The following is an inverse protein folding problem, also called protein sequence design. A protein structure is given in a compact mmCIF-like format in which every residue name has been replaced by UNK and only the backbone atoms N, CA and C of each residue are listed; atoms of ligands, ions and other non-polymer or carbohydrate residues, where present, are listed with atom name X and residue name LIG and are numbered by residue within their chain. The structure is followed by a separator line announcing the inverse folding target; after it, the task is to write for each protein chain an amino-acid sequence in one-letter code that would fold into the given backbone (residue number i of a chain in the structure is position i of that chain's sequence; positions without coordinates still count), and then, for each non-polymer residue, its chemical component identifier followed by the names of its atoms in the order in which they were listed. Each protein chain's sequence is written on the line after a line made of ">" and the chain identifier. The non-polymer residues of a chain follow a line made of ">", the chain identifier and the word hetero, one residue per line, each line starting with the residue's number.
data_IF_926945938565
#
_entry.id   IF_926945938565
#
_cell.length_a   1.000
_cell.length_b   1.000
_cell.length_c   1.000
_cell.angle_alpha   90.00
_cell.angle_beta   90.00
_cell.angle_gamma   90.00
#
_symmetry.space_group_name_H-M   'P 1'
#
loop_
_entity.id
_entity.type
_entity.pdbx_description
1 polymer ?
#
# COMPACT_ATOMS: atom_id res chain seq x y z
N UNK A 1 22.93 -34.96 -6.89
CA UNK A 1 22.02 -34.69 -6.07
C UNK A 1 23.19 -33.08 -5.91
N UNK A 2 22.25 -32.24 -6.66
CA UNK A 2 23.20 -30.75 -6.73
C UNK A 2 22.56 -30.23 -5.55
N UNK A 3 22.75 -30.01 -4.98
CA UNK A 3 22.48 -28.60 -3.32
C UNK A 3 22.75 -27.35 -4.57
N UNK A 4 21.73 -26.56 -4.47
CA UNK A 4 21.45 -25.26 -5.18
C UNK A 4 21.84 -24.65 -3.97
N UNK A 5 22.95 -24.51 -3.60
CA UNK A 5 23.54 -23.12 -3.06
C UNK A 5 23.21 -21.78 -2.68
N UNK A 6 22.17 -21.16 -3.68
CA UNK A 6 21.88 -20.02 -3.43
C UNK A 6 20.63 -19.22 -1.79
N UNK A 7 21.48 -19.69 -1.13
CA UNK A 7 21.32 -18.76 -0.23
C UNK A 7 21.44 -17.10 -0.32
N UNK A 8 20.42 -16.46 -0.95
CA UNK A 8 20.97 -15.20 -1.24
C UNK A 8 20.90 -14.53 0.73
N UNK A 9 21.90 -14.25 1.24
CA UNK A 9 21.91 -13.29 1.96
C UNK A 9 20.52 -12.56 1.87
N UNK A 10 19.74 -12.57 2.87
CA UNK A 10 18.99 -11.77 2.41
C UNK A 10 19.40 -10.55 2.98
N UNK A 11 19.97 -9.29 2.37
CA UNK A 11 20.00 -8.16 3.17
C UNK A 11 19.08 -7.56 3.95
N UNK A 12 18.77 -7.58 5.16
CA UNK A 12 17.78 -7.04 5.98
C UNK A 12 17.84 -5.38 5.26
N UNK A 13 17.42 -4.72 4.36
CA UNK A 13 17.26 -3.57 4.29
C UNK A 13 15.94 -2.51 4.93
N UNK A 14 16.23 -1.83 6.00
CA UNK A 14 15.75 -1.21 6.85
C UNK A 14 15.20 0.27 5.81
N UNK A 15 13.77 0.78 6.83
CA UNK A 15 12.88 1.96 6.34
C UNK A 15 14.08 3.22 6.17
N UNK A 16 14.23 3.68 5.37
CA UNK A 16 15.41 5.22 5.48
C UNK A 16 14.45 6.33 5.24
N UNK A 17 13.41 6.39 6.16
CA UNK A 17 12.59 8.11 6.26
C UNK A 17 13.80 9.32 5.68
N UNK A 18 13.29 10.22 4.67
CA UNK A 18 14.07 11.34 4.13
C UNK A 18 12.70 12.24 4.19
N UNK A 19 12.93 13.26 4.74
CA UNK A 19 12.40 14.66 5.38
C UNK A 19 13.13 15.63 5.62
N UNK A 20 13.01 16.38 4.94
CA UNK A 20 13.16 18.02 5.60
C UNK A 20 12.43 18.64 7.12
N UNK A 21 11.38 17.81 7.30
CA UNK A 21 10.60 18.00 8.26
C UNK A 21 11.03 17.15 9.61
N UNK A 22 10.01 17.25 10.66
CA UNK A 22 10.94 17.34 11.80
C UNK A 22 9.82 17.05 12.68
N UNK A 23 8.77 16.18 13.35
CA UNK A 23 8.00 15.90 13.90
C UNK A 23 7.72 17.06 14.71
N UNK A 24 6.34 18.08 14.52
CA UNK A 24 5.81 18.57 15.65
C UNK A 24 4.30 18.96 16.48
N UNK A 25 4.52 19.42 17.71
CA UNK A 25 3.03 19.63 18.21
C UNK A 25 2.75 18.07 18.61
N UNK A 26 2.09 17.65 18.50
CA UNK A 26 1.29 16.46 18.83
C UNK A 26 1.67 14.69 18.16
N UNK A 27 3.00 14.99 17.33
CA UNK A 27 3.28 14.08 16.26
C UNK A 27 4.02 13.50 16.98
N UNK A 28 5.00 13.70 17.67
CA UNK A 28 6.25 12.99 18.63
C UNK A 28 5.26 12.08 19.40
N UNK A 29 4.77 12.32 20.48
CA UNK A 29 3.56 11.73 21.42
C UNK A 29 2.76 10.07 20.32
N UNK A 30 2.13 10.98 19.42
CA UNK A 30 1.38 10.25 18.87
C UNK A 30 2.15 9.19 18.06
N UNK A 31 3.03 9.41 17.66
CA UNK A 31 4.26 8.05 16.89
C UNK A 31 4.85 7.41 17.80
N UNK A 32 4.84 7.63 19.08
CA UNK A 32 5.59 7.00 20.56
C UNK A 32 4.28 6.10 20.67
N UNK A 33 3.30 6.65 20.93
CA UNK A 33 1.74 6.28 21.14
C UNK A 33 1.55 4.46 20.09
N UNK A 34 1.78 4.98 19.23
CA UNK A 34 1.51 3.65 17.79
C UNK A 34 2.48 2.67 17.93
N UNK A 35 3.56 3.23 17.80
CA UNK A 35 5.42 2.39 18.13
C UNK A 35 4.80 1.92 19.43
N UNK A 36 4.88 1.89 20.22
CA UNK A 36 5.19 1.28 21.38
C UNK A 36 3.26 0.37 21.90
N UNK A 37 2.48 0.67 21.05
CA UNK A 37 1.16 -0.52 20.51
C UNK A 37 1.63 -1.17 19.87
N UNK A 38 2.30 -0.73 18.50
CA UNK A 38 2.50 -2.16 17.77
C UNK A 38 3.45 -3.14 18.13
N UNK A 39 4.81 -2.53 19.16
CA UNK A 39 4.93 -3.53 19.93
C UNK A 39 4.63 -4.36 20.92
N UNK A 40 3.63 -3.93 21.60
CA UNK A 40 2.67 -4.56 22.46
C UNK A 40 1.73 -6.20 21.59
N UNK A 41 1.45 -5.23 20.29
CA UNK A 41 0.54 -6.45 19.72
C UNK A 41 -0.74 -6.23 19.69
N UNK A 42 -0.70 -4.66 19.97
CA UNK A 42 -2.32 -4.19 20.12
C UNK A 42 -2.47 -4.31 18.20
N UNK A 43 -4.11 -5.09 18.64
CA UNK A 43 -4.69 -5.57 16.98
C UNK A 43 -5.43 -4.14 16.29
N UNK A 44 -5.72 -3.07 16.91
CA UNK A 44 -6.12 -1.92 16.16
C UNK A 44 -5.51 -0.87 17.02
N UNK A 45 -5.01 0.01 16.31
CA UNK A 45 -5.01 1.62 16.71
C UNK A 45 -5.43 2.83 15.79
N UNK A 46 -6.23 3.78 16.44
CA UNK A 46 -6.90 4.98 15.75
C UNK A 46 -5.79 6.37 15.68
N UNK A 47 -5.62 6.64 14.46
CA UNK A 47 -4.68 8.21 14.80
C UNK A 47 -5.62 8.85 14.02
N UNK A 48 -6.40 10.31 15.37
CA UNK A 48 -7.06 11.23 15.34
C UNK A 48 -6.12 12.45 14.61
N UNK A 49 -6.39 13.20 13.47
CA UNK A 49 -6.30 14.61 13.36
C UNK A 49 -6.90 14.94 12.13
N UNK A 50 -6.79 16.62 11.86
CA UNK A 50 -7.97 17.17 11.21
C UNK A 50 -6.62 16.79 9.62
N UNK A 51 -7.60 17.65 8.75
CA UNK A 51 -6.98 17.39 7.22
C UNK A 51 -5.62 18.27 7.75
N UNK A 52 -4.19 17.79 7.03
CA UNK A 52 -3.22 18.69 7.01
C UNK A 52 -2.66 18.33 8.13
N UNK A 53 -2.80 17.99 9.08
CA UNK A 53 -2.30 17.41 10.32
C UNK A 53 -1.31 16.71 10.25
N UNK A 54 -0.52 16.41 8.79
CA UNK A 54 0.64 15.23 9.17
C UNK A 54 0.56 13.92 9.07
N UNK A 55 -0.85 13.74 9.12
CA UNK A 55 -1.41 11.90 9.63
C UNK A 55 -0.52 10.96 8.91
N UNK A 56 0.10 11.37 7.35
CA UNK A 56 0.88 10.42 6.44
C UNK A 56 1.97 10.50 6.81
N UNK A 57 2.47 11.47 7.31
CA UNK A 57 4.37 11.83 7.71
C UNK A 57 4.49 11.11 9.01
N UNK A 58 3.64 11.60 9.93
CA UNK A 58 3.23 10.73 11.16
C UNK A 58 3.35 8.97 11.01
N UNK A 59 2.65 8.51 10.44
CA UNK A 59 2.50 7.30 9.95
C UNK A 59 3.81 7.03 8.98
N UNK A 60 4.59 7.62 8.32
CA UNK A 60 5.94 7.54 7.99
C UNK A 60 6.72 7.37 9.16
N UNK A 61 7.14 8.21 10.14
CA UNK A 61 7.92 7.70 11.01
C UNK A 61 7.66 6.79 11.85
N UNK A 62 6.57 6.08 11.78
CA UNK A 62 6.02 5.07 12.75
C UNK A 62 6.86 4.08 12.02
N UNK A 63 6.49 3.60 10.95
CA UNK A 63 6.99 2.73 9.18
C UNK A 63 8.77 2.66 9.73
N UNK A 64 9.29 3.66 9.63
CA UNK A 64 10.35 4.06 10.03
C UNK A 64 11.42 3.14 11.35
N UNK A 65 10.64 3.36 12.63
CA UNK A 65 10.63 2.93 13.61
C UNK A 65 10.65 1.71 14.04
N UNK A 66 9.27 0.94 13.57
CA UNK A 66 8.83 -0.23 13.53
C UNK A 66 9.72 -1.41 12.54
N UNK A 67 10.08 -1.10 11.16
CA UNK A 67 10.51 -1.53 10.64
C UNK A 67 9.98 -2.87 9.81
N UNK A 68 8.61 -2.62 9.49
CA UNK A 68 8.13 -4.05 9.08
C UNK A 68 6.88 -3.33 7.84
N UNK A 69 7.01 -4.64 7.26
CA UNK A 69 6.54 -4.45 5.80
C UNK A 69 5.28 -3.57 6.09
N UNK A 70 4.02 -2.89 5.30
CA UNK A 70 2.96 -2.41 5.39
C UNK A 70 2.09 -2.39 4.39
N UNK A 71 0.92 -2.31 4.07
CA UNK A 71 -0.40 -2.60 3.46
C UNK A 71 -0.77 -1.75 4.13
N UNK A 72 -1.22 -0.36 3.44
CA UNK A 72 -1.84 0.76 3.16
C UNK A 72 -3.25 0.75 1.95
N UNK A 73 -4.56 0.78 2.97
CA UNK A 73 -5.50 0.54 2.28
C UNK A 73 -6.37 2.02 1.66
N UNK A 74 -6.52 2.52 0.85
CA UNK A 74 -7.41 3.42 0.56
C UNK A 74 -8.93 3.68 0.07
N UNK A 75 -9.89 3.88 0.45
CA UNK A 75 -11.08 3.88 -0.45
C UNK A 75 -11.31 4.08 -1.75
N UNK A 76 -10.27 5.01 -2.69
CA UNK A 76 -10.29 5.08 -3.93
C UNK A 76 -9.25 4.95 -4.38
N UNK A 77 -9.13 5.02 -5.75
CA UNK A 77 -7.98 4.76 -6.62
C UNK A 77 -6.81 6.62 -6.50
N UNK A 78 -7.96 7.29 -6.25
CA UNK A 78 -6.88 9.31 -6.18
C UNK A 78 -5.93 9.04 -5.02
N UNK A 79 -6.67 8.78 -4.04
CA UNK A 79 -6.38 8.41 -2.46
C UNK A 79 -5.24 7.61 -2.52
N UNK A 80 -5.52 6.82 -3.13
CA UNK A 80 -4.32 5.63 -3.10
C UNK A 80 -2.54 6.16 -3.97
N UNK A 81 -3.14 7.00 -5.62
CA UNK A 81 -2.15 7.62 -5.97
C UNK A 81 -1.43 8.83 -4.82
N UNK A 82 -2.64 9.88 -4.19
CA UNK A 82 -1.93 10.86 -3.64
C UNK A 82 -0.73 9.80 -2.59
N UNK A 83 -1.34 9.19 -1.61
CA UNK A 83 -0.68 8.29 -0.63
C UNK A 83 0.26 7.79 -1.46
N UNK A 84 0.51 7.18 -2.34
CA UNK A 84 1.82 6.48 -3.05
C UNK A 84 2.58 7.66 -3.33
N UNK A 85 2.54 8.91 -3.78
CA UNK A 85 3.30 9.80 -3.74
C UNK A 85 4.10 10.59 -2.77
N UNK A 86 3.51 10.73 -1.63
CA UNK A 86 3.66 10.90 -0.01
C UNK A 86 4.85 9.64 0.23
N UNK A 87 4.32 8.81 0.12
CA UNK A 87 5.28 7.41 0.49
C UNK A 87 6.46 7.52 -0.13
N UNK A 88 6.19 7.61 -1.59
CA UNK A 88 7.95 7.62 -2.36
C UNK A 88 8.62 8.58 -2.29
N UNK A 89 7.88 9.80 -1.45
CA UNK A 89 8.89 10.97 -1.33
C UNK A 89 9.89 10.70 -0.21
N UNK A 90 8.69 10.30 0.74
CA UNK A 90 9.48 9.79 2.14
C UNK A 90 10.49 8.16 1.98
N UNK A 91 10.42 7.78 0.98
CA UNK A 91 11.09 6.42 1.53
C UNK A 91 11.46 5.97 -0.39
N UNK A 92 12.39 7.08 -0.66
CA UNK A 92 12.85 7.42 -2.46
C UNK A 92 13.33 5.85 -2.30
N UNK A 93 14.44 5.08 -1.42
CA UNK A 93 15.56 4.16 -1.68
C UNK A 93 14.88 2.50 -1.19
N UNK A 94 13.20 2.91 -0.77
CA UNK A 94 12.74 2.02 -0.14
C UNK A 94 11.66 1.38 -1.39
N UNK A 95 11.08 0.03 -1.32
CA UNK A 95 9.97 -0.69 -2.16
C UNK A 95 8.70 -0.35 -1.87
N UNK A 96 8.14 1.10 -2.31
CA UNK A 96 6.83 1.70 -2.47
C UNK A 96 6.59 1.45 -3.26
N UNK A 97 5.48 0.47 -3.83
CA UNK A 97 4.24 -0.07 -4.66
C UNK A 97 2.90 0.36 -4.62
N UNK A 98 2.46 0.55 -5.78
CA UNK A 98 1.33 1.02 -6.11
C UNK A 98 0.49 -0.38 -6.84
N UNK A 99 -0.87 -0.36 -5.80
CA UNK A 99 -1.25 -1.75 -6.35
C UNK A 99 -3.12 -1.62 -6.34
N UNK A 100 -3.79 -1.34 -7.92
CA UNK A 100 -5.00 -0.91 -8.02
C UNK A 100 -5.51 -1.88 -9.21
N UNK A 101 -7.19 -1.68 -8.94
CA UNK A 101 -7.32 -2.55 -10.89
C UNK A 101 -7.07 -1.91 -11.91
N UNK A 102 -6.96 -2.72 -12.61
CA UNK A 102 -6.50 -2.28 -14.57
C UNK A 102 -7.41 -1.49 -14.79
N UNK A 103 -8.84 -1.55 -13.98
CA UNK A 103 -9.39 -0.90 -15.34
C UNK A 103 -9.91 0.87 -14.52
N UNK A 104 -9.02 1.43 -15.35
CA UNK A 104 -9.28 2.82 -15.18
C UNK A 104 -10.80 3.68 -15.74
N UNK A 105 -11.51 2.66 -16.50
CA UNK A 105 -12.44 3.45 -17.92
C UNK A 105 -13.52 2.21 -17.59
N UNK A 106 -14.55 2.39 -17.59
CA UNK A 106 -15.64 1.48 -17.95
C UNK A 106 -17.04 2.29 -18.47
N UNK A 107 -16.71 2.49 -19.57
CA UNK A 107 -18.14 2.59 -20.49
C UNK A 107 -18.91 1.66 -20.57
N UNK A 108 -20.08 1.95 -20.41
CA UNK A 108 -21.15 0.76 -20.44
C UNK A 108 -21.43 1.05 -21.37
N UNK A 109 -21.71 -0.06 -22.36
CA UNK A 109 -22.88 -0.15 -23.41
C UNK A 109 -23.73 0.60 -23.66
N UNK A 110 -24.40 1.60 -24.47
CA UNK A 110 -25.33 2.24 -24.74
C UNK A 110 -25.66 2.22 -26.50
N UNK A 111 -26.81 2.55 -26.57
CA UNK A 111 -27.42 2.69 -27.47
C UNK A 111 -28.42 4.13 -28.37
N UNK A 112 -27.96 5.00 -28.91
CA UNK A 112 -28.31 5.74 -29.20
C UNK A 112 -29.82 5.93 -30.24
N UNK A 113 -30.66 6.31 -30.11
CA UNK A 113 -31.77 5.63 -30.90
C UNK A 113 -32.24 7.03 -32.25
N UNK A 114 -31.63 8.07 -32.06
CA UNK A 114 -31.39 8.92 -32.74
C UNK A 114 -30.60 9.49 -33.56
N UNK A 115 -29.10 8.35 -33.22
CA UNK A 115 -28.08 8.51 -34.20
C UNK A 115 -28.07 7.05 -34.79
N UNK A 116 -28.76 6.11 -34.20
CA UNK A 116 -28.47 4.62 -34.31
C UNK A 116 -27.39 4.34 -34.47
N UNK A 117 -26.12 4.85 -33.24
CA UNK A 117 -25.27 4.67 -33.03
C UNK A 117 -25.54 3.44 -31.64
N UNK A 118 -24.69 2.41 -31.96
CA UNK A 118 -24.16 1.70 -30.37
C UNK A 118 -23.04 1.56 -30.30
N UNK A 119 -22.86 2.33 -29.11
CA UNK A 119 -21.93 2.30 -28.40
C UNK A 119 -21.11 1.01 -27.51
N UNK A 120 -20.03 0.21 -28.42
CA UNK A 120 -19.24 -0.65 -27.54
C UNK A 120 -18.91 -0.68 -25.94
N UNK A 121 -18.98 -1.79 -25.17
CA UNK A 121 -18.26 -1.48 -24.12
C UNK A 121 -16.54 -1.51 -24.41
N UNK A 122 -16.30 -0.43 -23.79
CA UNK A 122 -14.68 -0.42 -24.16
C UNK A 122 -14.08 -0.06 -22.50
N UNK A 123 -13.37 -1.43 -22.38
CA UNK A 123 -12.57 -2.09 -21.27
C UNK A 123 -10.98 -1.69 -21.45
N UNK A 124 -10.85 0.01 -21.11
CA UNK A 124 -9.24 0.07 -21.39
C UNK A 124 -8.19 -0.44 -20.19
N UNK A 125 -7.66 -1.32 -21.00
CA UNK A 125 -6.41 -2.31 -19.76
C UNK A 125 -5.11 -1.01 -19.59
N UNK A 126 -4.83 -0.75 -18.74
CA UNK A 126 -3.88 0.71 -18.40
C UNK A 126 -2.81 -0.38 -18.12
N UNK A 127 -1.95 -0.14 -19.17
CA UNK A 127 -0.57 -1.12 -19.20
C UNK A 127 0.51 -0.84 -18.45
N UNK A 128 0.49 0.33 -17.52
CA UNK A 128 1.62 1.31 -16.67
C UNK A 128 1.20 0.65 -14.95
N UNK A 129 -0.75 0.31 -15.16
CA UNK A 129 -0.89 -0.41 -14.05
C UNK A 129 -0.58 -1.24 -13.67
N UNK A 130 -0.30 -1.99 -15.09
CA UNK A 130 -0.46 -3.82 -14.86
C UNK A 130 1.05 -3.91 -14.85
N UNK A 131 2.17 -3.16 -15.30
CA UNK A 131 3.78 -2.70 -14.88
C UNK A 131 3.81 -2.77 -13.16
N UNK A 132 3.35 -1.81 -13.11
CA UNK A 132 3.07 -1.84 -11.30
C UNK A 132 2.67 -2.70 -10.54
N UNK A 133 1.99 -3.60 -10.74
CA UNK A 133 1.54 -4.55 -10.26
C UNK A 133 1.97 -5.81 -10.36
N UNK A 134 2.59 -6.08 -11.13
CA UNK A 134 3.96 -6.95 -11.46
C UNK A 134 5.40 -6.71 -10.94
N UNK A 135 5.70 -5.15 -10.64
CA UNK A 135 6.31 -5.03 -9.95
C UNK A 135 6.22 -5.06 -8.15
N UNK A 136 4.91 -5.12 -7.37
CA UNK A 136 4.54 -5.48 -6.94
C UNK A 136 4.75 -6.66 -5.94
N UNK A 137 3.89 -7.58 -7.18
CA UNK A 137 4.12 -8.66 -6.82
C UNK A 137 5.74 -9.20 -6.92
N UNK A 138 6.53 -8.87 -7.73
CA UNK A 138 7.90 -9.07 -7.74
C UNK A 138 9.03 -8.67 -6.67
N UNK A 139 8.52 -7.55 -5.85
CA UNK A 139 9.03 -7.02 -4.79
C UNK A 139 8.57 -7.55 -3.65
N UNK A 140 7.29 -8.33 -3.50
CA UNK A 140 7.15 -9.02 -2.49
C UNK A 140 7.78 -10.23 -2.44
N UNK A 141 7.44 -10.94 -3.65
CA UNK A 141 8.52 -12.26 -3.75
C UNK A 141 9.79 -12.18 -3.65
N UNK A 142 10.82 -11.26 -3.15
CA UNK A 142 12.19 -11.03 -3.05
C UNK A 142 12.04 -11.12 -1.87
N UNK A 143 11.33 -10.99 -0.85
CA UNK A 143 11.74 -11.53 0.89
C UNK A 143 12.18 -9.99 1.29
N UNK A 144 12.17 -9.00 1.18
CA UNK A 144 12.82 -7.86 1.61
C UNK A 144 11.48 -7.47 2.55
N UNK A 145 11.86 -6.81 3.62
CA UNK A 145 10.79 -6.07 4.56
C UNK A 145 10.73 -4.61 4.88
N UNK A 146 11.74 -3.97 3.54
CA UNK A 146 11.50 -2.39 3.42
C UNK A 146 9.86 -2.07 2.25
N UNK A 147 8.71 -2.72 2.64
CA UNK A 147 7.89 -2.69 1.33
C UNK A 147 6.87 -2.10 1.98
N UNK A 148 6.32 -0.98 1.28
CA UNK A 148 4.85 -0.36 1.53
C UNK A 148 4.35 -0.79 -0.06
N UNK A 149 2.94 -1.19 0.15
CA UNK A 149 1.99 -1.35 -0.82
C UNK A 149 1.20 -0.88 -0.16
N UNK A 150 0.90 0.51 -1.53
CA UNK A 150 -0.84 1.64 -1.37
C UNK A 150 -1.18 0.59 -2.13
N UNK A 151 -2.83 0.51 -2.00
CA UNK A 151 -4.09 -0.03 -2.61
C UNK A 151 -4.93 0.63 -2.48
N UNK A 152 -6.34 0.60 -3.38
CA UNK A 152 -7.45 1.38 -2.85
C UNK A 152 -8.40 -0.44 -2.51
N UNK A 153 -9.36 -0.29 -1.66
CA UNK A 153 -10.18 -1.14 -0.94
C UNK A 153 -11.04 -1.59 -1.99
N UNK A 154 -11.76 -1.23 -2.99
CA UNK A 154 -12.39 -1.89 -3.56
C UNK A 154 -11.79 -2.92 -4.66
N UNK A 155 -10.14 -2.87 -4.96
CA UNK A 155 -9.62 -4.48 -4.94
C UNK A 155 -9.79 -4.86 -4.21
N UNK A 156 -9.72 -5.38 -3.12
CA UNK A 156 -9.96 -5.92 -1.98
C UNK A 156 -11.25 -6.88 -1.83
N UNK A 157 -12.37 -6.15 -2.30
CA UNK A 157 -13.19 -6.38 -1.76
C UNK A 157 -14.06 -7.18 -3.44
N UNK A 158 -13.53 -7.12 -4.75
CA UNK A 158 -14.04 -7.22 -5.79
C UNK A 158 -13.04 -8.27 -6.31
N UNK A 159 -12.03 -9.00 -5.84
CA UNK A 159 -10.60 -9.84 -6.40
C UNK A 159 -11.06 -11.03 -5.16
N UNK A 160 -12.83 -11.98 -5.24
CA UNK A 160 -12.46 -12.99 -4.69
C UNK A 160 -11.61 -14.38 -5.23
N UNK A 161 -10.46 -13.52 -6.17
CA UNK A 161 -9.31 -15.07 -7.12
C UNK A 161 -8.34 -15.01 -6.31
N UNK A 162 -7.74 -15.44 -5.22
CA UNK A 162 -6.39 -16.03 -5.52
C UNK A 162 -5.24 -15.16 -4.81
N UNK A 163 -5.58 -13.63 -5.55
CA UNK A 163 -4.51 -13.07 -5.16
C UNK A 163 -4.20 -12.65 -3.70
N UNK A 164 -6.39 -12.52 -2.97
CA UNK A 164 -6.19 -12.75 -1.44
C UNK A 164 -5.72 -13.48 -0.44
N UNK A 165 -5.58 -14.74 -1.01
CA UNK A 165 -4.88 -15.85 -0.60
C UNK A 165 -3.55 -15.45 -0.30
N UNK A 166 -2.81 -15.10 -1.42
CA UNK A 166 -1.34 -14.93 -1.84
C UNK A 166 -1.34 -13.98 -0.91
N UNK A 167 -1.81 -12.85 -0.22
CA UNK A 167 -1.69 -11.64 0.52
C UNK A 167 -1.71 -12.33 2.18
N UNK A 168 -2.47 -12.64 2.31
CA UNK A 168 -2.83 -13.52 3.41
C UNK A 168 -1.66 -13.97 3.98
N UNK A 169 -1.63 -15.25 2.82
CA UNK A 169 -0.58 -16.60 3.45
C UNK A 169 1.02 -15.48 3.68
N UNK A 170 0.93 -14.84 2.44
CA UNK A 170 2.65 -14.24 2.63
C UNK A 170 2.54 -13.30 3.90
N UNK A 171 1.09 -12.59 4.53
CA UNK A 171 1.19 -11.93 6.06
C UNK A 171 1.44 -12.80 7.12
N UNK A 172 0.68 -13.65 7.01
CA UNK A 172 0.45 -14.94 7.53
C UNK A 172 1.58 -15.70 8.20
N UNK A 173 2.79 -16.20 7.14
CA UNK A 173 3.99 -16.78 7.04
C UNK A 173 4.93 -16.36 7.44
N UNK A 174 4.46 -14.81 7.91
CA UNK A 174 5.94 -13.94 8.47
C UNK A 174 5.58 -12.91 9.92
N UNK A 175 4.99 -14.07 10.78
CA UNK A 175 4.47 -13.70 12.10
C UNK A 175 4.08 -11.83 12.02
N UNK A 176 3.29 -11.76 11.93
CA UNK A 176 2.48 -10.63 12.29
C UNK A 176 2.88 -9.28 11.61
N UNK A 177 2.33 -9.06 10.75
CA UNK A 177 2.23 -8.03 9.93
C UNK A 177 0.79 -7.06 10.67
N UNK A 178 1.33 -5.55 10.77
CA UNK A 178 0.66 -4.83 11.41
C UNK A 178 -0.34 -4.25 9.90
N UNK A 179 -1.46 -4.44 10.12
CA UNK A 179 -2.30 -3.56 8.79
C UNK A 179 -2.83 -2.35 9.50
N UNK A 180 -2.28 -1.31 9.14
CA UNK A 180 -2.27 0.49 9.43
C UNK A 180 -3.45 0.38 8.12
N UNK A 181 -5.02 0.35 9.13
CA UNK A 181 -5.95 1.21 8.41
C UNK A 181 -5.97 2.86 8.85
N UNK A 182 -5.60 3.70 7.70
CA UNK A 182 -5.75 4.63 7.65
C UNK A 182 -7.86 5.30 7.40
N UNK A 183 -8.44 5.15 8.16
CA UNK A 183 -9.87 5.78 8.02
C UNK A 183 -9.59 7.09 8.48
N UNK A 184 -9.53 7.75 7.40
CA UNK A 184 -10.28 9.02 7.27
C UNK A 184 -11.61 9.22 8.12
N UNK A 185 -11.58 10.02 9.17
CA UNK A 185 -12.66 10.18 9.75
C UNK A 185 -13.68 10.88 8.79
N UNK A 186 -14.82 11.29 8.43
CA UNK A 186 -15.48 12.57 8.16
C UNK A 186 -16.13 12.94 9.52
#
# INVERSE_FOLDING_TARGET
>A
MYLCRLCKTISIVNFKLVSDFQPTGDQPEAIKQLVDGLNRGDHAQTLLGVTGSGKTFTIANVLAQVNRPALVLSHNKTLAAQLYGEFKQFFPENAVNYFVSYYDYYQPEAFIPATNTYIEKDLAINMDIDKMRLATTSALLSGRRDIIVVSSCIYFMISNSGIDYFFTDMLDRRQHPSVAELTTGH
#
